data_IF_091547359901
#
_entry.id   IF_091547359901
#
_cell.length_a   1.000
_cell.length_b   1.000
_cell.length_c   1.000
_cell.angle_alpha   90.00
_cell.angle_beta   90.00
_cell.angle_gamma   90.00
#
_symmetry.space_group_name_H-M   'P 1'
#
loop_
_entity.id
_entity.type
_entity.pdbx_description
1 polymer ?
#
# COMPACT_ATOMS: atom_id res chain seq x y z
N UNK A 1 -19.19 21.24 -10.76
CA UNK A 1 -18.74 20.52 -9.98
C UNK A 1 -19.90 19.67 -10.76
N UNK A 2 -19.90 17.99 -10.32
CA UNK A 2 -20.48 16.86 -10.74
C UNK A 2 -22.15 17.11 -9.82
N UNK A 3 -23.28 17.62 -10.42
CA UNK A 3 -24.77 17.43 -9.62
C UNK A 3 -24.74 16.08 -8.69
N UNK A 4 -24.56 15.99 -7.22
CA UNK A 4 -24.66 15.09 -6.56
C UNK A 4 -25.64 14.04 -7.15
N UNK A 5 -25.89 12.55 -6.42
CA UNK A 5 -26.92 11.74 -6.85
C UNK A 5 -28.12 12.24 -6.17
N UNK A 6 -29.33 12.10 -6.39
CA UNK A 6 -30.50 11.99 -5.58
C UNK A 6 -30.57 11.82 -4.27
N UNK A 7 -30.81 11.90 -3.29
CA UNK A 7 -30.67 11.51 -1.85
C UNK A 7 -29.60 12.06 -0.80
N UNK A 8 -28.15 12.41 -1.76
CA UNK A 8 -27.09 12.72 -1.56
C UNK A 8 -27.01 14.10 -0.53
N UNK A 9 -26.37 14.38 0.69
CA UNK A 9 -26.30 15.78 1.21
C UNK A 9 -24.81 15.91 1.10
N UNK A 10 -24.52 17.81 1.02
CA UNK A 10 -23.20 17.70 1.78
C UNK A 10 -23.31 18.00 2.62
N UNK A 11 -22.49 17.36 3.65
CA UNK A 11 -21.80 18.39 5.09
C UNK A 11 -20.77 18.91 5.26
N UNK A 12 -20.07 19.43 6.31
CA UNK A 12 -18.88 19.63 6.55
C UNK A 12 -18.15 18.56 7.36
N UNK A 13 -16.60 18.27 7.37
CA UNK A 13 -16.33 17.89 8.41
C UNK A 13 -16.44 18.10 9.92
N UNK A 14 -16.73 19.44 9.83
CA UNK A 14 -17.45 19.76 11.46
C UNK A 14 -18.45 19.62 11.99
N UNK A 15 -19.46 19.38 11.08
CA UNK A 15 -21.11 18.70 11.36
C UNK A 15 -20.90 17.60 11.30
N UNK A 16 -19.91 16.76 11.27
CA UNK A 16 -19.66 14.99 11.28
C UNK A 16 -18.97 14.44 12.84
N UNK A 17 -17.92 15.87 13.18
CA UNK A 17 -16.97 15.66 14.12
C UNK A 17 -17.70 15.81 15.34
N UNK A 18 -17.62 14.43 16.25
CA UNK A 18 -17.73 14.96 17.17
C UNK A 18 -17.08 15.76 18.73
N UNK A 19 -15.32 15.30 18.19
CA UNK A 19 -14.79 15.65 18.72
C UNK A 19 -12.84 16.15 17.76
N UNK A 20 -12.05 15.93 18.15
CA UNK A 20 -10.49 16.30 18.13
C UNK A 20 -9.65 15.67 19.45
N UNK A 21 -8.80 15.57 19.55
CA UNK A 21 -7.74 14.80 19.98
C UNK A 21 -6.36 14.44 19.35
N UNK A 22 -5.50 15.94 19.86
CA UNK A 22 -4.17 15.42 19.90
C UNK A 22 -2.79 14.79 20.67
N UNK A 23 -2.24 14.27 20.88
CA UNK A 23 -1.06 14.42 21.78
C UNK A 23 -0.02 15.69 21.91
N UNK A 24 1.11 14.88 22.20
CA UNK A 24 1.86 15.94 22.34
C UNK A 24 3.55 15.54 22.31
N UNK A 25 3.84 16.15 21.50
CA UNK A 25 5.70 15.62 20.30
C UNK A 25 6.63 16.76 21.63
N UNK A 26 7.08 15.62 21.63
CA UNK A 26 8.93 15.96 22.66
C UNK A 26 10.10 15.31 21.81
N UNK A 27 11.02 15.60 22.57
CA UNK A 27 12.36 14.92 21.98
C UNK A 27 12.30 13.43 22.81
N UNK A 28 12.15 12.66 21.29
CA UNK A 28 12.59 10.91 21.61
C UNK A 28 13.53 10.26 20.77
N UNK A 29 13.69 9.21 21.53
CA UNK A 29 14.64 8.22 20.54
C UNK A 29 13.80 8.03 19.38
N UNK A 30 14.70 7.84 18.27
CA UNK A 30 14.48 7.34 16.66
C UNK A 30 14.13 6.28 16.66
N UNK A 31 13.78 5.06 17.33
CA UNK A 31 13.43 4.11 17.30
C UNK A 31 12.20 3.48 18.31
N UNK A 32 11.28 2.68 17.51
CA UNK A 32 9.89 1.94 17.55
C UNK A 32 9.63 1.62 19.38
N UNK A 33 9.07 1.39 20.37
CA UNK A 33 9.38 1.25 21.71
C UNK A 33 9.30 -0.12 21.70
N UNK A 34 10.43 -0.77 23.10
CA UNK A 34 9.97 -1.82 22.75
C UNK A 34 8.64 -2.62 24.05
N UNK A 35 8.94 -4.00 24.47
CA UNK A 35 7.64 -4.04 25.00
C UNK A 35 6.95 -3.44 26.62
N UNK A 36 7.89 -2.75 27.31
CA UNK A 36 8.13 -2.08 28.79
C UNK A 36 8.00 -0.91 28.41
N UNK A 37 8.41 0.28 27.27
CA UNK A 37 8.43 1.14 26.60
C UNK A 37 7.50 1.50 26.22
N UNK A 38 7.11 2.85 26.40
CA UNK A 38 5.96 4.17 25.58
C UNK A 38 6.77 4.38 24.58
N UNK A 39 5.62 4.86 23.67
CA UNK A 39 5.91 5.39 22.40
C UNK A 39 4.65 6.17 22.02
N UNK A 40 5.00 7.61 20.63
CA UNK A 40 4.60 8.34 20.27
C UNK A 40 4.52 7.38 18.49
N UNK A 41 3.40 7.73 18.14
CA UNK A 41 3.52 7.34 16.56
C UNK A 41 3.51 8.66 15.63
N UNK A 42 4.54 8.26 14.44
CA UNK A 42 5.20 9.51 13.57
C UNK A 42 3.86 9.48 12.33
N UNK A 43 4.47 10.61 11.69
CA UNK A 43 3.13 11.26 10.62
C UNK A 43 3.46 9.30 9.87
N UNK A 44 4.53 9.02 9.28
CA UNK A 44 4.43 7.71 8.93
C UNK A 44 3.69 6.91 8.89
N UNK A 45 2.96 6.84 10.34
CA UNK A 45 2.37 5.29 10.96
C UNK A 45 0.79 5.35 10.08
N UNK A 46 0.61 6.82 9.46
CA UNK A 46 -1.18 7.06 8.84
C UNK A 46 -0.67 7.17 7.53
N UNK A 47 0.49 7.67 7.02
CA UNK A 47 0.86 7.49 5.57
C UNK A 47 0.25 6.79 4.74
N UNK A 48 0.34 5.20 4.69
CA UNK A 48 -0.15 4.57 3.64
C UNK A 48 -1.51 3.76 3.81
N UNK A 49 -2.07 4.16 4.10
CA UNK A 49 -3.29 3.76 4.07
C UNK A 49 -3.99 2.93 5.31
N UNK A 50 -2.83 2.25 6.07
CA UNK A 50 -2.80 1.11 7.02
C UNK A 50 -2.32 1.72 8.21
N UNK A 51 -2.60 1.59 9.66
CA UNK A 51 -1.81 1.56 10.67
C UNK A 51 -0.71 0.80 10.51
N UNK A 52 0.85 1.25 11.00
CA UNK A 52 1.46 1.05 10.88
C UNK A 52 2.54 1.36 12.38
N UNK A 53 2.18 0.71 13.30
CA UNK A 53 2.60 0.50 14.92
C UNK A 53 4.36 0.80 15.00
N UNK A 54 4.90 0.01 13.57
CA UNK A 54 6.61 0.19 13.92
C UNK A 54 6.88 1.26 13.34
N UNK A 55 6.39 2.37 12.66
CA UNK A 55 6.59 4.07 12.54
C UNK A 55 6.09 4.77 14.08
N UNK A 56 6.88 4.34 14.92
CA UNK A 56 6.39 5.42 16.02
C UNK A 56 7.65 5.99 16.68
N UNK A 57 8.36 6.38 17.83
CA UNK A 57 9.53 7.09 18.55
C UNK A 57 9.23 6.76 20.12
N UNK A 58 10.38 6.01 21.09
CA UNK A 58 10.43 5.92 22.41
C UNK A 58 10.39 6.65 22.84
N UNK A 59 9.22 7.25 24.08
CA UNK A 59 8.99 8.32 24.84
C UNK A 59 10.59 8.44 26.09
N UNK A 60 10.90 9.49 26.40
CA UNK A 60 11.43 9.38 27.28
C UNK A 60 11.08 8.92 28.81
N UNK A 61 11.48 7.93 29.61
CA UNK A 61 10.73 6.89 30.68
C UNK A 61 9.82 8.13 31.72
N UNK A 62 10.79 9.16 32.01
CA UNK A 62 10.58 10.56 33.06
C UNK A 62 8.53 10.81 32.47
N UNK A 63 8.48 10.80 30.98
CA UNK A 63 7.28 11.69 30.14
C UNK A 63 6.25 10.08 30.52
N UNK A 64 5.11 10.95 31.47
CA UNK A 64 3.78 10.00 31.77
C UNK A 64 2.69 10.37 30.68
N UNK A 65 2.81 10.15 29.53
CA UNK A 65 1.38 10.25 28.90
C UNK A 65 0.35 10.26 29.67
N UNK A 66 -0.60 11.35 28.52
CA UNK A 66 -2.63 11.17 28.96
C UNK A 66 -2.70 9.79 28.60
N UNK A 67 -3.11 9.20 29.38
CA UNK A 67 -3.77 8.02 29.25
C UNK A 67 -4.75 7.68 27.99
N UNK A 68 -5.56 8.80 27.79
CA UNK A 68 -6.83 8.89 26.85
C UNK A 68 -6.36 9.32 25.79
N UNK A 69 -5.02 9.35 25.72
CA UNK A 69 -4.33 9.46 24.00
C UNK A 69 -3.42 7.94 23.61
N UNK A 70 -3.57 7.39 24.11
CA UNK A 70 -3.09 5.95 24.19
C UNK A 70 -4.32 5.53 22.78
N UNK A 71 -3.52 4.99 21.68
CA UNK A 71 -3.83 4.09 19.92
C UNK A 71 -5.29 2.90 20.61
N UNK A 72 -6.33 2.97 20.40
CA UNK A 72 -7.07 2.05 20.59
C UNK A 72 -7.73 1.79 18.89
N UNK A 73 -8.21 0.20 19.00
CA UNK A 73 -9.28 -0.11 18.29
C UNK A 73 -10.60 0.65 17.82
N UNK A 74 -10.68 1.30 16.60
CA UNK A 74 -11.72 2.19 16.35
C UNK A 74 -11.44 3.01 16.14
N UNK A 75 -9.90 3.96 16.39
CA UNK A 75 -9.12 5.15 16.50
C UNK A 75 -9.34 4.93 14.63
N UNK A 76 -10.25 6.77 14.51
CA UNK A 76 -9.95 7.35 13.06
C UNK A 76 -9.01 8.16 13.46
N UNK A 77 -7.75 7.87 12.49
CA UNK A 77 -5.94 8.80 13.07
C UNK A 77 -5.77 9.76 11.42
N UNK A 78 -5.81 11.00 12.05
CA UNK A 78 -5.24 12.11 10.72
C UNK A 78 -4.30 12.18 10.93
N UNK A 79 -3.43 12.50 9.62
CA UNK A 79 -1.99 13.49 9.99
C UNK A 79 -2.22 14.64 9.36
N UNK A 80 -2.34 15.42 10.32
CA UNK A 80 -2.18 17.49 10.22
C UNK A 80 -1.12 17.94 9.21
N UNK A 81 -0.01 17.14 9.26
CA UNK A 81 1.32 17.68 9.13
C UNK A 81 2.12 16.95 7.92
N UNK A 82 2.33 16.98 6.92
CA UNK A 82 2.94 16.13 5.87
C UNK A 82 3.14 16.77 4.59
N UNK A 83 4.19 16.16 3.43
CA UNK A 83 3.96 16.79 2.25
C UNK A 83 2.36 17.18 1.70
N UNK A 84 2.85 18.07 0.33
CA UNK A 84 1.31 17.97 -0.36
C UNK A 84 0.74 17.41 -0.42
N UNK A 85 1.61 15.89 -0.68
CA UNK A 85 1.00 14.66 -1.55
C UNK A 85 0.47 13.80 -0.28
N UNK A 86 0.49 14.25 0.81
CA UNK A 86 0.10 13.29 1.65
C UNK A 86 -0.21 13.96 2.83
N UNK A 87 -0.39 15.28 3.27
CA UNK A 87 -1.17 15.70 3.97
C UNK A 87 -2.66 15.71 4.25
N UNK A 88 -3.30 15.15 5.34
CA UNK A 88 -4.64 14.90 5.42
C UNK A 88 -4.77 13.23 5.33
N UNK A 89 -3.62 12.37 5.48
CA UNK A 89 -3.76 10.72 5.13
C UNK A 89 -4.35 10.47 6.22
N UNK A 90 -5.41 9.41 6.25
CA UNK A 90 -6.08 9.06 7.19
C UNK A 90 -5.85 7.50 7.08
N UNK A 91 -6.32 6.66 8.51
CA UNK A 91 -6.40 4.83 9.09
C UNK A 91 -7.63 5.09 9.58
N UNK A 92 -7.73 4.06 9.82
CA UNK A 92 -8.62 3.55 10.46
C UNK A 92 -7.88 2.37 11.30
N UNK A 93 -7.52 2.35 13.13
CA UNK A 93 -7.08 1.82 13.32
C UNK A 93 -7.57 0.08 13.84
N UNK A 94 -7.09 -0.66 13.86
CA UNK A 94 -7.99 -2.19 13.52
C UNK A 94 -7.95 -2.86 15.05
N UNK A 95 -6.38 -3.11 15.90
CA UNK A 95 -5.93 -3.41 16.80
C UNK A 95 -5.72 -2.19 18.29
N UNK A 96 -5.67 -2.58 19.53
CA UNK A 96 -5.37 -1.97 20.55
C UNK A 96 -3.70 -1.50 20.90
N UNK A 97 -3.38 -0.70 20.68
CA UNK A 97 -1.95 -0.34 21.32
C UNK A 97 -1.79 0.70 22.10
N UNK A 98 -1.77 -0.30 23.56
CA UNK A 98 -1.65 0.80 24.72
C UNK A 98 -0.28 1.36 25.35
N UNK A 99 0.35 0.92 24.60
CA UNK A 99 2.09 1.49 24.44
C UNK A 99 2.45 2.59 23.85
N UNK A 100 1.17 2.80 22.66
CA UNK A 100 1.17 3.77 21.97
C UNK A 100 0.73 5.14 22.33
N UNK A 101 1.07 6.42 21.74
CA UNK A 101 0.28 7.99 22.08
C UNK A 101 0.34 8.57 20.79
N UNK A 102 -0.97 9.59 21.01
CA UNK A 102 -0.97 10.24 19.89
C UNK A 102 0.25 11.13 19.98
N UNK A 103 0.79 12.06 19.16
CA UNK A 103 1.63 12.84 18.46
C UNK A 103 0.99 14.27 18.28
N UNK A 104 1.69 15.60 18.77
CA UNK A 104 0.75 16.71 17.74
C UNK A 104 0.06 16.58 16.73
N UNK A 105 1.12 15.66 15.91
CA UNK A 105 0.94 15.61 14.36
C UNK A 105 -0.17 14.93 13.56
N UNK A 106 -0.67 14.15 14.92
CA UNK A 106 -1.58 12.66 14.35
C UNK A 106 -2.66 13.07 15.53
N UNK A 107 -4.14 13.15 14.81
CA UNK A 107 -5.23 13.67 15.23
C UNK A 107 -6.14 12.37 15.44
N UNK A 108 -6.55 12.27 16.46
CA UNK A 108 -7.85 11.59 16.92
C UNK A 108 -8.74 12.06 16.34
N UNK A 109 -10.03 11.98 15.14
CA UNK A 109 -11.08 12.13 14.92
C UNK A 109 -12.29 11.17 15.08
N UNK A 110 -12.83 11.64 16.29
CA UNK A 110 -14.14 11.41 17.15
C UNK A 110 -15.08 11.51 16.48
N UNK A 111 -15.84 10.32 15.70
CA UNK A 111 -16.68 10.60 14.69
C UNK A 111 -17.58 9.02 15.38
N UNK A 112 -18.99 9.54 14.25
CA UNK A 112 -20.13 8.40 14.85
C UNK A 112 -19.38 6.52 14.03
N UNK A 113 -19.24 5.69 14.76
CA UNK A 113 -18.67 4.61 14.52
C UNK A 113 -19.20 4.30 12.71
N UNK A 114 -20.55 3.98 13.27
CA UNK A 114 -21.47 3.96 11.47
C UNK A 114 -20.88 4.57 10.47
N UNK A 115 -20.21 6.03 10.24
CA UNK A 115 -19.58 6.88 9.19
C UNK A 115 -18.34 6.64 8.97
N UNK A 116 -17.15 6.10 9.82
CA UNK A 116 -15.85 6.11 9.56
C UNK A 116 -15.39 5.19 8.26
N UNK A 117 -16.26 3.91 8.14
CA UNK A 117 -16.01 3.24 6.77
C UNK A 117 -16.19 4.48 5.27
N UNK A 118 -17.19 5.01 5.61
CA UNK A 118 -17.30 5.65 4.19
C UNK A 118 -16.60 7.09 4.34
N UNK A 119 -16.16 7.49 5.17
CA UNK A 119 -15.57 8.43 5.39
C UNK A 119 -13.60 8.42 5.55
N UNK A 120 -13.63 7.29 5.58
CA UNK A 120 -11.84 6.63 5.43
C UNK A 120 -12.17 6.64 4.20
N UNK A 121 -12.72 5.83 3.33
CA UNK A 121 -13.08 5.91 2.14
C UNK A 121 -12.84 7.11 1.18
N UNK A 122 -13.71 7.72 1.42
CA UNK A 122 -13.83 8.81 0.69
C UNK A 122 -12.24 9.96 1.29
N UNK A 123 -11.91 10.32 2.02
CA UNK A 123 -10.72 10.80 2.13
C UNK A 123 -9.75 10.50 1.96
N UNK A 124 -9.61 8.85 1.29
CA UNK A 124 -8.23 8.16 0.95
C UNK A 124 -8.52 8.47 -0.91
N UNK A 125 -9.78 8.83 -1.15
CA UNK A 125 -10.25 9.06 -2.79
C UNK A 125 -9.16 10.16 -3.19
N UNK A 126 -9.18 10.49 -4.52
CA UNK A 126 -8.39 11.30 -5.48
C UNK A 126 -9.37 12.83 -5.12
N UNK A 127 -10.44 12.65 -4.55
CA UNK A 127 -11.29 14.21 -4.73
C UNK A 127 -11.21 14.53 -3.09
N UNK A 128 -11.18 13.77 -2.03
CA UNK A 128 -11.41 13.28 -0.67
C UNK A 128 -9.37 14.51 -0.70
N UNK A 129 -8.58 13.60 -1.48
CA UNK A 129 -7.11 14.53 -1.10
C UNK A 129 -7.07 15.41 -1.45
N UNK A 130 -7.64 15.92 -3.14
CA UNK A 130 -7.53 17.20 -3.23
C UNK A 130 -8.60 18.41 -2.54
N UNK A 131 -9.30 17.84 -1.96
CA UNK A 131 -10.38 18.77 -0.98
C UNK A 131 -8.80 19.35 0.22
N UNK A 132 -8.71 18.16 1.04
CA UNK A 132 -7.51 17.71 1.99
C UNK A 132 -6.33 18.95 1.97
N UNK A 133 -5.96 18.93 0.74
CA UNK A 133 -4.60 19.36 0.22
C UNK A 133 -4.66 21.56 0.00
N UNK A 134 -5.72 21.16 -1.05
CA UNK A 134 -6.62 22.55 -0.61
C UNK A 134 -6.99 23.76 -0.13
N UNK A 135 -7.11 23.24 1.66
CA UNK A 135 -7.23 24.09 2.84
C UNK A 135 -5.81 23.74 3.24
N UNK A 136 -5.26 22.88 2.86
CA UNK A 136 -3.70 23.07 3.96
C UNK A 136 -2.76 24.57 3.49
N UNK A 137 -2.22 24.60 4.32
CA UNK A 137 -1.36 25.81 5.37
C UNK A 137 0.56 25.72 4.48
N UNK A 138 0.94 26.43 4.61
CA UNK A 138 2.78 26.10 4.99
C UNK A 138 3.20 26.84 3.50
N UNK A 139 4.27 27.14 3.22
CA UNK A 139 5.19 27.79 1.96
C UNK A 139 6.02 26.93 1.34
N UNK A 140 6.49 25.99 1.76
CA UNK A 140 6.67 24.69 1.07
C UNK A 140 6.07 23.56 0.60
N UNK A 141 6.18 22.84 -0.14
CA UNK A 141 5.37 21.64 -0.66
C UNK A 141 5.75 19.98 0.26
N UNK A 142 7.00 20.64 0.92
CA UNK A 142 7.62 19.26 1.69
C UNK A 142 6.94 19.50 3.14
N UNK A 143 6.41 20.56 3.49
CA UNK A 143 5.75 20.74 4.69
C UNK A 143 4.83 21.78 4.66
N UNK A 144 3.44 20.70 4.46
CA UNK A 144 2.60 20.78 4.54
C UNK A 144 1.31 20.96 6.02
N UNK A 145 0.46 21.65 6.41
CA UNK A 145 -0.21 21.42 7.71
C UNK A 145 -1.88 21.68 7.36
N UNK A 146 -2.72 21.08 8.09
CA UNK A 146 -4.26 21.13 8.22
C UNK A 146 -4.51 21.93 9.66
N UNK A 147 -4.57 23.01 9.68
CA UNK A 147 -5.38 23.41 11.31
C UNK A 147 -6.63 22.15 11.70
N UNK A 148 -7.39 22.63 12.82
CA UNK A 148 -9.02 22.36 13.04
C UNK A 148 -9.79 22.90 12.16
N UNK A 149 -9.49 23.82 12.09
CA UNK A 149 -10.66 24.86 11.73
C UNK A 149 -10.53 24.64 9.94
N UNK A 150 -10.07 24.78 9.24
CA UNK A 150 -9.52 24.38 8.27
C UNK A 150 -10.22 22.68 7.78
N UNK A 151 -9.64 21.82 8.90
CA UNK A 151 -10.21 20.78 8.61
C UNK A 151 -11.52 20.44 8.65
N UNK A 152 -12.31 21.37 9.65
CA UNK A 152 -13.39 21.55 10.04
C UNK A 152 -14.44 21.87 8.57
N UNK A 153 -13.94 22.73 7.74
CA UNK A 153 -14.15 23.19 6.66
C UNK A 153 -14.33 22.65 5.48
N UNK A 154 -13.55 20.99 5.54
CA UNK A 154 -14.00 20.49 4.49
C UNK A 154 -15.04 19.58 4.20
N UNK A 155 -15.72 20.21 2.67
CA UNK A 155 -16.70 19.82 2.41
C UNK A 155 -16.95 18.07 2.15
N UNK A 156 -17.73 17.28 2.52
CA UNK A 156 -18.49 15.91 2.59
C UNK A 156 -19.33 15.48 1.66
N UNK A 157 -19.52 14.92 0.72
CA UNK A 157 -20.80 14.16 0.18
C UNK A 157 -21.05 13.22 0.80
N UNK A 158 -22.13 13.46 1.49
CA UNK A 158 -22.85 12.62 2.70
C UNK A 158 -24.01 11.63 1.96
N UNK A 159 -23.87 10.44 1.65
CA UNK A 159 -24.98 9.17 1.19
C UNK A 159 -25.91 8.62 1.94
N UNK A 160 -26.86 8.58 1.70
CA UNK A 160 -27.80 7.77 3.05
C UNK A 160 -27.45 6.97 3.43
N UNK A 161 -27.16 6.46 4.99
CA UNK A 161 -26.05 5.33 5.72
C UNK A 161 -26.42 3.95 4.32
N UNK A 162 -27.53 3.33 4.73
CA UNK A 162 -27.63 2.14 3.94
C UNK A 162 -26.63 2.24 2.49
N UNK A 163 -26.73 3.23 1.60
CA UNK A 163 -25.70 3.28 0.36
C UNK A 163 -24.32 3.56 0.73
N UNK A 164 -23.80 4.34 2.13
CA UNK A 164 -22.24 4.48 2.35
C UNK A 164 -21.89 2.86 2.68
N UNK A 165 -22.89 1.72 3.11
CA UNK A 165 -22.59 0.92 2.98
C UNK A 165 -22.14 0.16 2.19
N UNK A 166 -23.13 0.13 1.39
CA UNK A 166 -22.97 -0.84 0.10
C UNK A 166 -21.95 -0.20 -0.82
N UNK A 167 -21.43 1.19 -0.87
CA UNK A 167 -20.71 1.06 -1.65
C UNK A 167 -19.09 1.07 -1.14
N UNK A 168 -19.22 0.90 0.38
CA UNK A 168 -17.76 0.75 0.94
C UNK A 168 -17.85 -0.63 0.69
N UNK A 169 -18.48 -1.96 1.09
CA UNK A 169 -18.79 -3.32 0.32
C UNK A 169 -18.00 -3.69 -0.74
N UNK A 170 -18.75 -2.85 -2.20
CA UNK A 170 -18.37 -2.74 -3.11
C UNK A 170 -17.36 -2.41 -3.70
N UNK A 171 -16.83 -1.07 -2.85
CA UNK A 171 -15.27 -0.82 -2.91
C UNK A 171 -14.34 -2.14 -2.56
N UNK A 172 -14.19 -2.72 -1.13
CA UNK A 172 -13.36 -3.68 -0.31
C UNK A 172 -13.50 -4.87 -1.24
N UNK A 173 -14.82 -5.59 -1.31
CA UNK A 173 -14.62 -6.67 -2.44
C UNK A 173 -13.95 -6.64 -4.26
N UNK A 174 -13.90 -4.79 -4.27
CA UNK A 174 -13.47 -4.71 -5.94
C UNK A 174 -11.76 -4.70 -5.59
N UNK A 175 -11.19 -4.53 -4.07
CA UNK A 175 -9.81 -4.22 -3.70
C UNK A 175 -9.25 -6.15 -3.90
N UNK A 176 -10.28 -6.54 -2.89
CA UNK A 176 -10.01 -7.73 -2.48
C UNK A 176 -9.69 -8.87 -4.08
N UNK A 177 -10.86 -8.56 -4.75
CA UNK A 177 -10.59 -8.79 -6.18
C UNK A 177 -9.45 -8.89 -7.04
N UNK A 178 -8.98 -7.34 -6.65
CA UNK A 178 -7.65 -6.76 -7.41
C UNK A 178 -6.48 -7.62 -6.65
N UNK A 179 -6.51 -7.83 -5.24
CA UNK A 179 -5.27 -8.67 -4.70
C UNK A 179 -5.45 -9.93 -5.06
N UNK A 180 -6.01 -10.59 -5.06
CA UNK A 180 -6.21 -11.81 -5.99
C UNK A 180 -5.58 -11.80 -7.48
N UNK A 181 -6.12 -11.20 -8.26
CA UNK A 181 -5.78 -10.88 -9.79
C UNK A 181 -3.89 -11.27 -9.46
N UNK A 182 -3.85 -9.66 -8.51
CA UNK A 182 -2.20 -9.53 -8.51
C UNK A 182 -1.07 -10.57 -8.16
N UNK A 183 -1.75 -11.65 -6.87
CA UNK A 183 -1.17 -13.02 -6.77
C UNK A 183 -1.49 -14.08 -7.57
N UNK A 184 -2.33 -14.11 -7.85
CA UNK A 184 -2.40 -15.33 -9.52
C UNK A 184 -1.60 -15.05 -10.75
N UNK A 185 -1.21 -13.57 -10.69
CA UNK A 185 -0.29 -12.89 -11.81
C UNK A 185 1.46 -13.05 -11.39
N UNK A 186 1.52 -13.27 -10.27
CA UNK A 186 2.92 -13.29 -9.79
C UNK A 186 3.26 -14.97 -9.64
N UNK A 187 2.28 -15.60 -9.59
CA UNK A 187 1.96 -17.20 -9.67
C UNK A 187 2.16 -18.23 -10.54
N UNK A 188 1.68 -17.39 -12.03
CA UNK A 188 1.50 -17.72 -13.17
C UNK A 188 3.19 -16.92 -13.39
N UNK A 189 3.63 -15.73 -13.48
CA UNK A 189 4.89 -15.87 -13.56
C UNK A 189 6.22 -16.57 -12.94
N UNK A 190 6.01 -17.39 -11.75
CA UNK A 190 7.15 -18.28 -11.35
C UNK A 190 6.67 -19.50 -12.43
N UNK A 191 5.25 -19.81 -12.34
CA UNK A 191 5.42 -21.22 -13.17
C UNK A 191 5.66 -21.12 -14.99
N UNK A 192 5.90 -20.06 -15.19
CA UNK A 192 6.43 -19.64 -16.77
C UNK A 192 7.71 -19.80 -16.42
N UNK A 193 8.56 -19.33 -15.38
CA UNK A 193 9.96 -20.00 -15.02
C UNK A 193 10.21 -21.11 -15.15
N UNK A 194 9.74 -21.93 -14.36
CA UNK A 194 9.79 -23.24 -14.40
C UNK A 194 9.24 -23.74 -15.45
N UNK A 195 8.62 -24.24 -16.29
CA UNK A 195 8.12 -24.58 -17.77
C UNK A 195 9.22 -23.78 -18.94
N UNK A 196 9.97 -22.77 -18.75
CA UNK A 196 11.24 -22.64 -19.61
C UNK A 196 11.88 -23.57 -19.46
N UNK A 197 12.76 -23.40 -17.90
CA UNK A 197 13.34 -24.38 -17.23
C UNK A 197 13.14 -26.18 -17.90
N UNK A 198 12.04 -26.39 -17.82
CA UNK A 198 11.72 -27.90 -18.42
C UNK A 198 11.68 -27.98 -19.50
N UNK A 199 11.27 -27.26 -20.36
CA UNK A 199 11.08 -27.08 -21.90
C UNK A 199 12.50 -27.25 -22.40
N UNK A 200 13.89 -26.44 -21.83
CA UNK A 200 14.96 -26.64 -22.41
C UNK A 200 15.84 -27.98 -21.94
N UNK A 201 15.41 -28.20 -20.69
CA UNK A 201 16.06 -29.61 -20.21
C UNK A 201 15.59 -30.65 -21.16
N UNK A 202 13.74 -30.62 -21.78
CA UNK A 202 13.31 -31.75 -22.62
C UNK A 202 13.84 -31.55 -24.33
N UNK A 203 13.71 -30.34 -24.31
CA UNK A 203 14.54 -30.08 -25.39
C UNK A 203 16.38 -30.76 -25.76
N UNK A 204 17.24 -30.29 -24.77
CA UNK A 204 18.65 -31.35 -24.48
C UNK A 204 18.26 -32.41 -24.37
N UNK A 205 17.50 -33.33 -23.77
CA UNK A 205 17.28 -34.58 -23.32
C UNK A 205 17.08 -35.17 -24.86
N UNK A 206 16.76 -34.50 -25.99
CA UNK A 206 15.82 -35.00 -27.10
C UNK A 206 14.33 -35.59 -27.04
N UNK A 207 13.65 -35.07 -26.03
CA UNK A 207 12.54 -35.61 -25.89
C UNK A 207 11.32 -34.69 -26.45
N UNK A 208 11.76 -33.65 -27.25
CA UNK A 208 10.85 -32.95 -28.17
C UNK A 208 10.80 -33.29 -29.58
N UNK A 209 11.94 -33.92 -29.58
CA UNK A 209 12.03 -34.48 -31.12
C UNK A 209 12.17 -36.34 -31.13
N UNK A 210 11.86 -36.66 -30.45
CA UNK A 210 11.57 -37.88 -29.95
C UNK A 210 10.23 -38.80 -31.22
N UNK A 211 9.95 -38.40 -31.59
CA UNK A 211 8.51 -38.94 -32.65
C UNK A 211 9.41 -38.59 -34.23
N UNK A 212 9.76 -37.33 -34.37
CA UNK A 212 10.28 -37.11 -35.46
C UNK A 212 11.78 -37.76 -35.73
N UNK A 213 12.62 -38.32 -34.59
CA UNK A 213 13.68 -39.59 -35.01
C UNK A 213 13.34 -41.06 -35.36
N UNK A 214 11.97 -41.32 -34.29
CA UNK A 214 11.64 -42.62 -34.86
C UNK A 214 11.01 -42.62 -35.97
N UNK A 215 10.49 -41.72 -36.62
CA UNK A 215 9.98 -41.74 -38.03
C UNK A 215 10.90 -41.26 -39.02
N UNK A 216 12.26 -40.66 -38.86
CA UNK A 216 13.04 -40.57 -40.01
C UNK A 216 14.74 -41.02 -39.54
N UNK A 217 14.81 -42.08 -38.82
CA UNK A 217 15.98 -42.67 -38.50
C UNK A 217 16.88 -43.55 -39.29
N UNK A 218 16.37 -43.72 -40.54
CA UNK A 218 16.67 -43.73 -41.90
C UNK A 218 17.88 -42.41 -42.14
N UNK A 219 17.24 -41.50 -41.95
CA UNK A 219 17.82 -39.68 -42.15
C UNK A 219 18.33 -39.25 -41.28
N UNK A 220 18.88 -40.05 -39.89
CA UNK A 220 19.91 -39.35 -39.33
C UNK A 220 21.27 -39.51 -39.47
N UNK A 221 22.68 -38.32 -39.86
CA UNK A 221 23.49 -38.79 -39.73
C UNK A 221 24.26 -39.42 -38.43
N UNK A 222 25.07 -40.10 -38.89
CA UNK A 222 25.96 -40.49 -37.85
C UNK A 222 26.67 -39.35 -36.29
N UNK A 223 26.72 -38.91 -34.96
CA UNK A 223 27.38 -38.28 -34.47
C UNK A 223 28.53 -38.28 -34.75
N UNK A 224 29.54 -39.61 -34.89
CA UNK A 224 30.83 -39.35 -35.59
C UNK A 224 31.65 -38.39 -37.18
N UNK A 225 30.34 -38.62 -37.61
CA UNK A 225 30.54 -38.19 -39.44
C UNK A 225 29.98 -36.44 -39.19
N UNK A 226 29.30 -35.95 -38.19
CA UNK A 226 29.30 -34.68 -37.73
C UNK A 226 30.76 -34.02 -37.15
N UNK A 227 30.86 -35.04 -36.51
CA UNK A 227 32.04 -34.09 -35.69
C UNK A 227 33.12 -34.30 -36.88
N UNK A 228 33.77 -35.15 -37.37
CA UNK A 228 34.67 -34.92 -38.04
C UNK A 228 34.75 -34.03 -39.42
N UNK A 229 33.44 -34.18 -39.72
CA UNK A 229 32.81 -32.54 -40.63
C UNK A 229 33.48 -31.16 -40.45
N UNK A 230 33.08 -30.50 -38.65
CA UNK A 230 33.03 -29.96 -37.95
C UNK A 230 34.52 -30.01 -37.63
N UNK A 231 35.63 -30.67 -37.36
CA UNK A 231 36.73 -30.94 -37.11
C UNK A 231 37.18 -30.37 -38.40
N UNK A 232 37.35 -31.07 -39.28
CA UNK A 232 38.18 -30.71 -40.68
C UNK A 232 37.70 -29.26 -41.12
N UNK A 233 36.47 -28.67 -40.93
CA UNK A 233 35.96 -27.15 -40.60
C UNK A 233 36.64 -26.32 -40.07
N UNK A 234 37.01 -26.52 -39.02
CA UNK A 234 37.92 -25.93 -38.12
C UNK A 234 39.49 -25.81 -38.26
N UNK A 235 39.73 -27.00 -38.69
CA UNK A 235 41.22 -26.80 -39.26
C UNK A 235 41.37 -25.92 -40.56
N UNK A 236 40.69 -26.25 -41.04
CA UNK A 236 40.20 -25.28 -42.69
C UNK A 236 40.77 -24.10 -42.08
N UNK A 237 39.64 -23.64 -40.90
CA UNK A 237 39.61 -21.93 -41.27
C UNK A 237 40.80 -21.42 -40.18
N UNK A 238 41.48 -22.57 -39.75
CA UNK A 238 42.65 -22.40 -38.66
C UNK A 238 44.14 -22.50 -39.54
N UNK A 239 44.06 -22.86 -40.30
CA UNK A 239 45.33 -22.37 -41.78
C UNK A 239 44.99 -21.99 -42.34
N UNK A 240 43.73 -21.09 -42.80
CA UNK A 240 43.46 -19.81 -43.87
C UNK A 240 44.13 -18.54 -42.95
N UNK A 241 43.75 -18.31 -41.32
CA UNK A 241 43.53 -17.42 -40.51
C UNK A 241 45.56 -17.29 -40.38
N UNK A 242 46.09 -18.14 -40.78
CA UNK A 242 48.00 -18.02 -40.59
C UNK A 242 48.54 -17.41 -41.75
#
# INVERSE_FOLDING_TARGET
MTELPKGWAVATMGDLLLAIQAGKSLKCEERPPKENERGVVKVSAVTWGTFDAAQSKTLPKSFEPMSDTAIKAGDFLFSRANTLELVGAVVLVRNDHPNLFLSDKILRLDLDPALKPWLLKYLQSLEGKRKLAAVSTGNQASMRNIGQNELKSVSIPLPPLNEQRRIVEKIEAMFERIDKGAENLRGAKATLALYRQSLLKSAFEGKLTADWRAQNADKLEPPKTLLARIQKERDTRYKSAL
#
